data_IF_724874730330
#
_entry.id   IF_724874730330
#
_cell.length_a   1.000
_cell.length_b   1.000
_cell.length_c   1.000
_cell.angle_alpha   90.00
_cell.angle_beta   90.00
_cell.angle_gamma   90.00
#
_symmetry.space_group_name_H-M   'P 1'
#
loop_
_entity.id
_entity.type
_entity.pdbx_description
1 polymer ?
#
# COMPACT_ATOMS: atom_id res chain seq x y z
N UNK A 1 -8.83 3.97 6.49
CA UNK A 1 -7.96 4.39 7.63
C UNK A 1 -6.46 3.65 6.68
N UNK A 2 -6.47 2.43 6.03
CA UNK A 2 -4.80 1.75 6.13
C UNK A 2 -4.73 2.83 4.83
N UNK A 3 -5.42 3.07 4.14
CA UNK A 3 -4.94 3.76 2.63
C UNK A 3 -4.25 5.23 2.40
N UNK A 4 -4.90 5.37 3.77
CA UNK A 4 -4.28 6.92 3.88
C UNK A 4 -3.25 6.34 4.82
N UNK A 5 -3.00 6.13 5.29
CA UNK A 5 -1.78 5.65 6.08
C UNK A 5 -0.41 5.27 5.28
N UNK A 6 -0.81 4.50 4.31
CA UNK A 6 -0.28 3.71 2.92
C UNK A 6 0.12 5.00 1.98
N UNK A 7 -0.36 6.16 1.42
CA UNK A 7 -0.28 7.26 1.11
C UNK A 7 0.71 7.72 1.41
N UNK A 8 0.24 8.31 3.13
CA UNK A 8 1.54 8.78 4.42
C UNK A 8 2.91 8.37 4.01
N UNK A 9 3.18 7.11 4.22
CA UNK A 9 4.34 6.66 3.99
C UNK A 9 4.79 6.78 2.66
N UNK A 10 4.33 6.58 1.50
CA UNK A 10 5.44 6.54 0.72
C UNK A 10 5.61 8.11 0.53
N UNK A 11 4.56 9.18 0.79
CA UNK A 11 5.18 10.60 0.72
C UNK A 11 6.54 10.48 1.57
N UNK A 12 6.61 9.69 2.56
CA UNK A 12 7.40 10.24 3.90
C UNK A 12 8.80 8.80 3.45
N UNK A 13 8.37 8.58 2.31
CA UNK A 13 9.71 7.80 1.78
C UNK A 13 9.75 6.17 2.45
N UNK A 14 9.02 5.93 2.93
CA UNK A 14 9.25 4.24 3.81
C UNK A 14 8.14 4.14 3.00
N UNK A 15 8.95 3.23 1.46
CA UNK A 15 8.32 2.51 0.54
C UNK A 15 8.25 0.76 1.44
N UNK A 16 9.72 0.43 1.83
CA UNK A 16 9.57 -0.78 2.68
C UNK A 16 7.91 -1.01 3.75
N UNK A 17 7.93 -0.11 4.67
CA UNK A 17 6.60 -0.19 5.50
C UNK A 17 5.43 -0.07 4.60
N UNK A 18 5.12 0.70 3.71
CA UNK A 18 4.32 1.35 3.22
C UNK A 18 4.23 -0.42 2.66
N UNK A 19 4.74 -1.08 1.59
CA UNK A 19 4.37 -1.90 1.13
C UNK A 19 3.78 -3.40 2.69
N UNK A 20 3.99 -3.48 3.36
CA UNK A 20 3.98 -3.92 4.67
C UNK A 20 2.06 -3.73 4.54
N UNK A 21 1.81 -2.46 4.80
CA UNK A 21 0.80 -1.80 5.28
C UNK A 21 -0.17 -2.94 4.09
N UNK A 22 0.08 -1.93 2.87
CA UNK A 22 -0.61 -2.56 1.86
C UNK A 22 -1.16 -4.20 1.66
N UNK A 23 0.38 -4.74 1.65
CA UNK A 23 0.10 -6.05 2.09
C UNK A 23 -1.10 -6.65 3.28
N UNK A 24 -1.20 -6.64 3.78
CA UNK A 24 -1.92 -6.16 5.40
C UNK A 24 -3.36 -5.77 4.77
N UNK A 25 -3.55 -4.69 4.38
CA UNK A 25 -4.81 -4.65 3.88
C UNK A 25 -5.47 -5.03 3.08
N UNK A 26 -4.47 -5.51 1.92
CA UNK A 26 -5.31 -6.73 1.10
C UNK A 26 -5.57 -7.96 1.53
N UNK A 27 -5.33 -8.35 2.81
CA UNK A 27 -5.11 -9.66 3.24
C UNK A 27 -6.74 -9.51 3.78
N UNK A 28 -6.58 -8.44 4.36
CA UNK A 28 -8.63 -8.07 5.23
C UNK A 28 -9.41 -7.82 4.59
N UNK A 29 -9.06 -7.29 3.19
CA UNK A 29 -10.23 -6.89 2.54
C UNK A 29 -10.47 -7.93 1.19
N UNK A 30 -11.49 -8.93 1.20
CA UNK A 30 -11.39 -9.71 0.16
C UNK A 30 -12.02 -8.98 -1.01
N UNK A 31 -11.40 -9.08 -1.92
CA UNK A 31 -11.46 -8.98 -3.39
C UNK A 31 -10.08 -7.83 -3.47
N UNK A 32 -9.99 -7.10 -4.85
CA UNK A 32 -9.46 -6.56 -5.53
C UNK A 32 -9.64 -5.06 -4.92
N UNK A 33 -8.33 -4.63 -4.53
CA UNK A 33 -8.26 -2.32 -4.75
C UNK A 33 -6.69 -2.38 -5.57
N UNK A 34 -7.58 -2.01 -6.62
CA UNK A 34 -6.66 -1.72 -7.82
C UNK A 34 -5.81 -0.15 -7.62
N UNK A 35 -6.29 0.36 -6.49
CA UNK A 35 -5.53 1.49 -5.99
C UNK A 35 -4.02 0.91 -5.01
N UNK A 36 -4.50 0.01 -4.39
CA UNK A 36 -3.72 0.06 -3.41
C UNK A 36 -2.60 -1.50 -4.60
N UNK A 37 -2.98 -2.05 -5.02
CA UNK A 37 -2.20 -3.03 -5.74
C UNK A 37 -1.21 -2.26 -6.63
N UNK A 38 -1.89 -0.71 -7.55
CA UNK A 38 -0.36 -0.12 -7.70
C UNK A 38 0.13 0.32 -7.43
N UNK A 39 -0.14 1.25 -5.92
CA UNK A 39 0.89 1.63 -4.77
C UNK A 39 2.04 0.31 -4.51
N UNK A 40 1.37 -0.62 -4.64
CA UNK A 40 2.41 -1.66 -4.39
C UNK A 40 3.28 -2.26 -5.59
N UNK A 41 3.00 -2.25 -6.72
CA UNK A 41 3.84 -1.79 -8.08
C UNK A 41 4.67 -1.03 -8.35
N UNK A 42 4.11 0.12 -7.93
CA UNK A 42 4.76 1.56 -7.82
C UNK A 42 6.19 1.68 -7.71
N UNK A 43 6.60 0.68 -6.49
CA UNK A 43 8.12 0.37 -6.30
C UNK A 43 8.80 -0.32 -6.98
N UNK A 44 8.36 -0.71 -8.45
CA UNK A 44 8.84 -1.10 -9.06
C UNK A 44 9.57 -0.47 -10.28
N UNK A 45 10.88 0.30 -9.78
CA UNK A 45 11.48 1.15 -10.53
C UNK A 45 12.77 0.56 -11.45
#
# INVERSE_FOLDING_TARGET
>A
FLKDYAFYLREDGQRDKMKEVIQKYLQLIPGEDFEMVALLEDDND
#
